data_IF_319881123856
#
_entry.id   IF_319881123856
#
_cell.length_a   1.000
_cell.length_b   1.000
_cell.length_c   1.000
_cell.angle_alpha   90.00
_cell.angle_beta   90.00
_cell.angle_gamma   90.00
#
_symmetry.space_group_name_H-M   'P 1'
#
loop_
_entity.id
_entity.type
_entity.pdbx_description
1 polymer ?
#
# COMPACT_ATOMS: atom_id res chain seq x y z
N UNK A 1 -14.58 -22.79 -9.48
CA UNK A 1 -15.85 -22.44 -8.54
C UNK A 1 -15.14 -21.27 -7.26
N UNK A 2 -15.91 -20.63 -7.85
CA UNK A 2 -15.76 -19.17 -7.45
C UNK A 2 -15.54 -19.76 -5.59
N UNK A 3 -14.35 -19.23 -4.79
CA UNK A 3 -14.65 -19.84 -3.17
C UNK A 3 -15.82 -18.86 -2.87
N UNK A 4 -16.79 -18.82 -2.41
CA UNK A 4 -17.93 -18.27 -1.90
C UNK A 4 -17.19 -17.48 -0.50
N UNK A 5 -17.47 -15.81 -0.19
CA UNK A 5 -16.48 -15.08 -0.02
C UNK A 5 -17.27 -15.04 1.47
N UNK A 6 -16.33 -15.33 2.35
CA UNK A 6 -16.72 -14.70 4.10
C UNK A 6 -16.95 -13.52 3.98
N UNK A 7 -18.00 -12.56 3.51
CA UNK A 7 -17.83 -10.93 4.26
C UNK A 7 -17.74 -10.47 5.61
N UNK A 8 -17.99 -11.46 6.24
CA UNK A 8 -17.85 -10.56 7.64
C UNK A 8 -16.31 -11.31 8.19
N UNK A 9 -15.87 -12.35 7.67
CA UNK A 9 -14.48 -12.55 8.00
C UNK A 9 -13.27 -11.32 7.46
N UNK A 10 -13.82 -11.10 6.10
CA UNK A 10 -13.35 -9.75 5.46
C UNK A 10 -13.25 -8.51 6.21
N UNK A 11 -14.08 -8.45 6.44
CA UNK A 11 -14.75 -7.13 7.19
C UNK A 11 -13.80 -7.33 9.00
N UNK A 12 -13.87 -8.11 9.49
CA UNK A 12 -13.36 -8.14 10.89
C UNK A 12 -11.92 -8.12 10.82
N UNK A 13 -11.08 -9.01 10.06
CA UNK A 13 -10.00 -8.80 9.37
C UNK A 13 -9.42 -7.05 8.92
N UNK A 14 -9.86 -6.68 8.33
CA UNK A 14 -9.84 -5.35 7.39
C UNK A 14 -10.10 -4.29 8.41
N UNK A 15 -11.08 -4.18 10.06
CA UNK A 15 -11.51 -3.49 11.18
C UNK A 15 -10.06 -3.73 12.00
N UNK A 16 -9.25 -4.95 11.97
CA UNK A 16 -8.15 -5.40 12.78
C UNK A 16 -6.86 -4.46 12.49
N UNK A 17 -6.57 -4.10 11.08
CA UNK A 17 -6.02 -3.11 10.41
C UNK A 17 -5.86 -2.06 10.56
N UNK A 18 -7.13 -1.39 11.50
CA UNK A 18 -7.43 0.26 11.61
C UNK A 18 -6.45 0.97 12.04
N UNK A 19 -5.87 0.40 13.26
CA UNK A 19 -4.33 1.22 13.38
C UNK A 19 -3.46 1.11 12.78
N UNK A 20 -2.80 0.26 11.83
CA UNK A 20 -2.02 0.27 11.20
C UNK A 20 -2.45 1.52 9.96
N UNK A 21 -3.60 1.29 9.34
CA UNK A 21 -4.35 1.89 8.03
C UNK A 21 -4.19 4.06 8.68
N UNK A 22 -4.43 3.93 9.79
CA UNK A 22 -4.52 5.29 9.85
C UNK A 22 -2.98 6.02 10.50
N UNK A 23 -2.15 4.77 11.20
CA UNK A 23 -1.05 5.74 11.51
C UNK A 23 0.20 5.49 10.16
N UNK A 24 -0.24 4.96 8.61
CA UNK A 24 0.06 4.99 7.53
C UNK A 24 0.13 6.15 6.67
N UNK A 25 -1.37 6.37 6.87
CA UNK A 25 -2.07 7.72 6.38
C UNK A 25 -1.62 8.76 7.44
N UNK A 26 -1.37 8.83 8.05
CA UNK A 26 -0.60 10.28 9.01
C UNK A 26 0.21 9.97 8.62
N UNK A 27 1.82 9.00 8.42
CA UNK A 27 3.33 9.12 7.86
C UNK A 27 3.34 9.97 6.29
N UNK A 28 2.05 9.57 5.90
CA UNK A 28 1.73 9.97 4.03
C UNK A 28 1.72 11.40 4.41
N UNK A 29 0.37 12.19 4.94
CA UNK A 29 0.20 13.40 5.21
C UNK A 29 1.26 14.06 6.45
N UNK A 30 1.81 13.64 6.52
CA UNK A 30 3.71 14.24 6.89
C UNK A 30 4.42 14.75 6.39
N UNK A 31 4.43 14.09 5.36
CA UNK A 31 5.31 14.76 4.22
C UNK A 31 4.56 15.71 3.13
N UNK A 32 5.53 17.05 3.18
CA UNK A 32 4.66 17.77 2.16
C UNK A 32 4.84 17.21 0.85
N UNK A 33 3.69 17.24 -0.04
CA UNK A 33 3.85 16.84 -1.76
C UNK A 33 2.86 17.77 -3.03
N UNK A 34 3.12 18.85 -2.67
CA UNK A 34 2.79 19.42 -3.44
C UNK A 34 3.44 19.51 -5.02
N UNK A 35 2.99 19.79 -6.21
CA UNK A 35 3.41 19.46 -7.70
C UNK A 35 4.66 19.65 -7.66
N UNK A 36 5.62 18.59 -7.67
CA UNK A 36 6.89 18.48 -7.74
C UNK A 36 7.94 18.72 -6.54
N UNK A 37 7.32 18.07 -5.33
CA UNK A 37 7.57 17.63 -4.24
C UNK A 37 7.22 16.31 -3.86
N UNK A 38 6.92 15.60 -3.86
CA UNK A 38 6.11 14.14 -3.94
C UNK A 38 7.33 13.06 -3.49
N UNK A 39 8.49 13.27 -3.75
CA UNK A 39 9.80 12.59 -3.42
C UNK A 39 9.23 11.18 -2.20
N UNK A 40 9.41 12.26 -1.32
CA UNK A 40 9.34 11.79 0.32
C UNK A 40 8.21 11.25 0.57
N UNK A 41 6.61 11.58 0.04
CA UNK A 41 5.53 10.45 0.24
C UNK A 41 5.84 9.46 -0.49
N UNK A 42 5.95 9.44 -1.70
CA UNK A 42 6.69 8.29 -2.98
C UNK A 42 7.72 6.96 -2.04
N UNK A 43 8.50 7.43 -1.22
CA UNK A 43 9.51 6.88 -0.45
C UNK A 43 8.55 6.36 0.63
N UNK A 44 7.95 7.47 1.75
CA UNK A 44 7.52 6.78 2.44
C UNK A 44 6.05 5.63 2.08
N UNK A 45 5.53 5.47 0.88
CA UNK A 45 4.35 4.52 0.64
C UNK A 45 5.45 3.24 0.18
N UNK A 46 6.54 3.41 -0.82
CA UNK A 46 7.51 2.19 -0.49
C UNK A 46 8.04 1.54 0.47
N UNK A 47 8.24 2.26 1.09
CA UNK A 47 8.76 1.48 2.74
C UNK A 47 7.57 0.63 2.91
N UNK A 48 6.34 1.45 3.39
CA UNK A 48 5.38 0.54 4.09
C UNK A 48 4.84 -0.58 2.99
N UNK A 49 4.70 -0.62 1.55
CA UNK A 49 4.55 -1.57 0.74
C UNK A 49 5.70 -2.47 0.43
N UNK A 50 7.19 -2.26 0.83
CA UNK A 50 8.11 -3.45 1.26
C UNK A 50 7.51 -3.98 2.42
N UNK A 51 7.23 -3.36 3.52
CA UNK A 51 6.78 -3.65 5.01
C UNK A 51 5.80 -4.48 4.86
N UNK A 52 4.86 -4.52 4.09
CA UNK A 52 3.69 -5.07 3.86
C UNK A 52 3.96 -6.41 3.02
N UNK A 53 4.87 -7.04 2.79
CA UNK A 53 5.97 -8.02 1.83
C UNK A 53 4.88 -8.18 0.73
N UNK A 54 5.19 -7.12 -0.07
CA UNK A 54 5.04 -6.80 -1.46
C UNK A 54 6.30 -7.95 -2.31
N UNK A 55 6.09 -8.80 -3.13
CA UNK A 55 7.41 -9.31 -3.92
C UNK A 55 7.82 -8.63 -4.70
N UNK A 56 7.67 -7.33 -5.32
CA UNK A 56 8.36 -6.53 -5.60
C UNK A 56 7.54 -5.02 -5.88
N UNK A 57 8.59 -4.12 -4.95
CA UNK A 57 8.32 -2.61 -5.32
C UNK A 57 8.89 -1.92 -5.96
N UNK A 58 8.71 -0.87 -6.78
CA UNK A 58 9.30 -0.32 -7.95
C UNK A 58 8.70 1.81 -7.69
N UNK A 59 9.37 2.31 -7.82
CA UNK A 59 9.26 3.50 -8.27
C UNK A 59 9.38 3.94 -9.94
N UNK A 60 8.41 4.50 -11.19
CA UNK A 60 8.66 4.22 -12.12
C UNK A 60 9.45 5.85 -12.14
N UNK A 61 9.33 6.34 -13.92
CA UNK A 61 10.08 7.58 -14.13
C UNK A 61 9.44 8.78 -13.89
N UNK A 62 8.38 8.37 -13.28
CA UNK A 62 7.09 9.30 -13.45
C UNK A 62 6.64 10.03 -11.84
N UNK A 63 7.27 9.04 -10.96
CA UNK A 63 7.36 8.99 -9.40
C UNK A 63 6.03 8.37 -9.04
N UNK A 64 5.68 7.53 -9.72
CA UNK A 64 4.31 6.70 -9.44
C UNK A 64 4.75 5.21 -8.91
N UNK A 65 4.40 4.90 -7.48
CA UNK A 65 4.77 3.87 -7.05
C UNK A 65 4.05 2.44 -7.14
N UNK A 66 5.00 1.19 -7.51
CA UNK A 66 4.03 0.18 -8.03
C UNK A 66 3.97 -1.22 -7.20
N UNK A 67 3.28 -1.95 -6.52
CA UNK A 67 4.05 -2.97 -6.16
C UNK A 67 3.28 -4.47 -6.83
N UNK A 68 4.11 -5.22 -6.12
CA UNK A 68 3.22 -6.48 -7.52
C UNK A 68 2.99 -7.52 -5.96
N UNK A 69 2.05 -8.28 -6.12
CA UNK A 69 2.33 -9.60 -5.10
C UNK A 69 1.42 -10.55 -6.00
N UNK A 70 1.92 -11.98 -5.49
CA UNK A 70 2.08 -13.37 -6.35
C UNK A 70 2.45 -13.33 -7.55
N UNK A 71 2.50 -15.07 -7.46
CA UNK A 71 3.14 -15.07 -8.95
C UNK A 71 2.24 -15.74 -10.16
N UNK A 72 1.57 -15.22 -10.35
CA UNK A 72 0.27 -15.37 -11.03
C UNK A 72 0.53 -14.89 -12.86
N UNK A 73 0.07 -15.70 -13.98
CA UNK A 73 0.73 -15.75 -15.11
C UNK A 73 -0.02 -14.24 -15.43
N UNK A 74 0.74 -13.64 -16.59
CA UNK A 74 0.11 -12.55 -16.92
C UNK A 74 -0.83 -12.74 -17.58
#
# INVERSE_FOLDING_TARGET
>A
MAKELDFEQIKSAAEGYGKDMTAFLRAMISHPSESCEEGEVVACIKAEMEKLGFDKVEVDGLGNVIGWMGEGDK
#
